data_IF_775547202400
#
_entry.id   IF_775547202400
#
_cell.length_a   1.000
_cell.length_b   1.000
_cell.length_c   1.000
_cell.angle_alpha   90.00
_cell.angle_beta   90.00
_cell.angle_gamma   90.00
#
_symmetry.space_group_name_H-M   'P 1'
#
loop_
_entity.id
_entity.type
_entity.pdbx_description
1 polymer ?
#
# COMPACT_ATOMS: atom_id res chain seq x y z
N UNK A 1 9.37 -3.81 3.21
CA UNK A 1 9.05 -2.46 4.06
C UNK A 1 8.54 -2.67 5.15
N UNK A 2 6.98 -3.14 4.83
CA UNK A 2 6.14 -3.32 5.46
C UNK A 2 6.11 -3.96 7.08
N UNK A 3 6.74 -5.54 6.48
CA UNK A 3 7.13 -6.64 7.40
C UNK A 3 8.06 -5.76 8.62
N UNK A 4 8.93 -5.08 7.79
CA UNK A 4 9.62 -4.42 8.72
C UNK A 4 9.32 -3.10 10.19
N UNK A 5 8.17 -2.93 9.51
CA UNK A 5 7.29 -2.30 10.96
C UNK A 5 7.06 -0.73 10.13
N UNK A 6 6.95 -0.65 8.96
CA UNK A 6 7.04 1.02 8.13
C UNK A 6 5.40 0.72 7.42
N UNK A 7 4.83 1.70 8.52
CA UNK A 7 3.37 2.01 8.14
C UNK A 7 3.13 3.32 6.68
N UNK A 8 3.71 4.14 6.58
CA UNK A 8 3.98 4.80 5.87
C UNK A 8 4.76 4.64 4.46
N UNK A 9 4.40 4.84 3.57
CA UNK A 9 5.26 4.17 2.26
C UNK A 9 5.02 5.26 1.17
N UNK A 10 5.95 5.88 0.64
CA UNK A 10 5.93 7.29 -0.73
C UNK A 10 6.64 6.44 -1.94
N UNK A 11 6.03 6.21 -2.38
CA UNK A 11 6.19 5.68 -3.75
C UNK A 11 6.03 6.81 -5.18
N UNK A 12 7.58 7.13 -5.40
CA UNK A 12 7.80 7.81 -6.33
C UNK A 12 7.29 7.30 -8.00
N UNK A 13 7.04 8.47 -9.02
CA UNK A 13 7.15 7.97 -10.35
C UNK A 13 5.95 7.48 -11.28
N UNK A 14 5.39 7.32 -9.85
CA UNK A 14 3.58 6.99 -10.39
C UNK A 14 2.87 7.24 -11.72
N UNK A 15 2.71 6.84 -12.47
CA UNK A 15 2.30 7.18 -13.97
C UNK A 15 1.40 6.44 -14.57
N UNK A 16 0.35 5.77 -14.15
CA UNK A 16 -0.81 4.64 -14.60
C UNK A 16 -1.53 4.95 -13.33
N UNK A 17 -2.97 4.28 -13.60
CA UNK A 17 -3.84 3.69 -12.67
C UNK A 17 -3.57 2.22 -12.67
N UNK A 18 -3.05 1.74 -13.49
CA UNK A 18 -2.91 0.54 -13.22
C UNK A 18 -1.33 -0.01 -12.46
N UNK A 19 -0.24 1.08 -12.54
CA UNK A 19 0.32 0.95 -11.36
C UNK A 19 0.07 1.14 -9.74
N UNK A 20 -1.11 2.11 -9.79
CA UNK A 20 -1.39 2.54 -8.60
C UNK A 20 -2.25 1.43 -8.22
N UNK A 21 -3.21 0.86 -8.79
CA UNK A 21 -4.21 -0.22 -8.28
C UNK A 21 -2.76 -1.34 -8.07
N UNK A 22 -1.54 -1.91 -8.59
CA UNK A 22 -0.74 -2.87 -8.19
C UNK A 22 -0.07 -2.46 -7.02
N UNK A 23 0.29 -1.01 -6.65
CA UNK A 23 0.58 -0.98 -5.14
C UNK A 23 -0.17 -1.01 -4.32
N UNK A 24 -1.75 -0.70 -4.54
CA UNK A 24 -2.60 -0.99 -3.19
C UNK A 24 -2.65 -2.64 -3.21
N UNK A 25 -2.85 -3.90 -4.19
CA UNK A 25 -2.72 -4.75 -3.77
C UNK A 25 -1.38 -5.54 -3.06
N UNK A 26 -1.01 -4.81 -3.67
CA UNK A 26 0.68 -4.93 -3.03
C UNK A 26 1.00 -4.85 -1.31
N UNK A 27 0.21 -3.52 -0.89
CA UNK A 27 0.21 -2.89 0.42
C UNK A 27 -1.01 -3.98 1.45
N UNK A 28 -2.31 -4.50 0.72
CA UNK A 28 -3.40 -5.43 1.23
C UNK A 28 -2.88 -6.63 1.26
N UNK A 29 -3.28 -7.48 2.33
CA UNK A 29 -3.24 -8.98 2.13
C UNK A 29 -4.50 -9.48 2.15
N UNK A 30 -4.17 -10.79 1.18
CA UNK A 30 -5.48 -11.98 0.90
C UNK A 30 -6.46 -11.56 2.03
N UNK A 31 -7.90 -11.58 1.14
CA UNK A 31 -8.03 -12.15 -0.02
C UNK A 31 -8.51 -10.39 -0.79
N UNK A 32 -8.00 -9.31 -0.70
CA UNK A 32 -8.56 -7.42 -0.59
C UNK A 32 -7.38 -7.38 -1.62
N UNK A 33 -5.96 -8.07 -1.62
CA UNK A 33 -4.84 -8.07 -2.12
C UNK A 33 -3.79 -9.04 -1.90
N UNK A 34 -2.50 -8.76 -2.79
CA UNK A 34 -2.22 -9.80 -2.57
C UNK A 34 0.27 -9.68 -1.60
N UNK A 35 -0.66 -8.54 -0.58
CA UNK A 35 1.07 -8.45 0.55
C UNK A 35 0.81 -9.90 0.56
N UNK A 36 2.73 -10.46 0.68
CA UNK A 36 2.85 -11.83 1.58
C UNK A 36 2.52 -11.86 2.94
N UNK A 37 1.92 -12.84 3.63
CA UNK A 37 1.92 -13.41 4.81
C UNK A 37 2.60 -14.08 5.30
N UNK A 38 3.47 -13.00 6.15
CA UNK A 38 4.20 -13.73 7.28
C UNK A 38 4.85 -12.86 8.43
N UNK A 39 3.63 -12.46 8.81
CA UNK A 39 3.46 -11.23 9.98
C UNK A 39 4.22 -11.82 11.33
N UNK A 40 3.65 -13.07 11.78
CA UNK A 40 4.07 -13.72 12.95
C UNK A 40 5.23 -13.63 13.17
N UNK A 41 6.10 -13.61 12.20
CA UNK A 41 7.86 -13.70 12.13
C UNK A 41 8.41 -12.38 12.15
N UNK A 42 7.56 -11.55 12.02
CA UNK A 42 7.99 -10.32 11.04
C UNK A 42 8.04 -9.08 12.34
N UNK A 43 9.06 -8.13 12.38
CA UNK A 43 8.80 -7.14 12.99
C UNK A 43 7.55 -6.10 12.93
N UNK A 44 6.81 -5.70 11.91
CA UNK A 44 5.58 -5.40 11.80
C UNK A 44 4.27 -6.11 12.89
N UNK A 45 3.88 -6.87 13.09
CA UNK A 45 3.62 -7.55 14.32
C UNK A 45 4.10 -7.41 15.59
N UNK A 46 5.51 -7.07 15.84
CA UNK A 46 6.56 -6.87 17.09
C UNK A 46 6.57 -8.13 17.25
N UNK A 47 6.98 -8.95 16.16
CA UNK A 47 7.10 -10.80 16.11
C UNK A 47 5.81 -11.44 16.72
N UNK A 48 4.83 -11.46 16.61
CA UNK A 48 3.81 -12.13 16.95
C UNK A 48 3.06 -11.39 18.30
N UNK A 49 3.16 -10.53 18.68
CA UNK A 49 3.32 -9.67 19.75
C UNK A 49 1.92 -8.98 20.05
N UNK A 50 1.25 -8.83 18.77
CA UNK A 50 0.05 -7.92 18.33
C UNK A 50 -1.14 -9.05 17.53
N UNK A 51 -1.43 -9.51 18.86
CA UNK A 51 -2.42 -10.90 17.93
C UNK A 51 -3.37 -10.53 16.95
N UNK A 52 -3.82 -9.29 16.81
CA UNK A 52 -4.60 -9.35 15.62
C UNK A 52 -4.32 -8.43 14.51
N UNK A 53 -3.24 -8.38 14.30
CA UNK A 53 -2.36 -7.81 13.31
C UNK A 53 -3.05 -8.14 11.62
N UNK A 54 -3.21 -9.58 11.65
CA UNK A 54 -3.59 -9.79 9.72
C UNK A 54 -4.98 -9.72 9.83
N UNK A 55 -5.72 -8.86 10.96
CA UNK A 55 -7.11 -8.61 10.76
C UNK A 55 -7.40 -6.62 10.88
N UNK A 56 -6.30 -6.45 10.82
CA UNK A 56 -6.07 -4.68 11.23
C UNK A 56 -5.18 -3.92 10.48
N UNK A 57 -4.22 -4.82 9.81
CA UNK A 57 -3.06 -4.10 9.57
C UNK A 57 -3.23 -3.17 8.08
N UNK A 58 -4.65 -3.98 7.33
CA UNK A 58 -4.82 -2.80 6.13
C UNK A 58 -5.31 -1.94 6.29
N UNK A 59 -5.70 -1.55 7.93
CA UNK A 59 -6.38 -0.20 8.27
C UNK A 59 -5.00 0.67 9.08
N UNK A 60 -3.86 0.56 8.88
CA UNK A 60 -2.92 0.83 10.04
C UNK A 60 -2.07 1.49 8.43
N UNK A 61 -1.96 1.12 7.65
CA UNK A 61 -1.34 0.99 6.64
C UNK A 61 -1.56 2.72 5.49
N UNK A 62 -0.47 3.27 5.68
CA UNK A 62 -0.62 4.70 4.71
C UNK A 62 0.36 4.37 3.10
N UNK A 63 -0.18 4.79 2.05
CA UNK A 63 0.49 4.70 0.82
C UNK A 63 0.32 5.56 0.64
N UNK A 64 1.33 6.77 0.21
CA UNK A 64 1.62 8.21 -0.68
C UNK A 64 1.95 7.38 -2.12
N UNK A 65 1.63 8.45 -2.75
CA UNK A 65 2.04 8.24 -4.26
C UNK A 65 2.31 9.40 -4.95
N UNK A 66 3.62 9.30 -5.48
CA UNK A 66 3.78 11.01 -6.26
C UNK A 66 3.48 10.83 -7.63
N UNK A 67 3.25 12.12 -8.48
CA UNK A 67 2.76 12.28 -9.22
C UNK A 67 3.42 13.23 -9.77
N UNK A 68 4.86 13.52 -10.67
CA UNK A 68 5.75 14.30 -10.70
C UNK A 68 6.20 14.00 -12.11
N UNK A 69 5.53 13.46 -12.96
CA UNK A 69 5.70 13.82 -14.82
C UNK A 69 4.70 13.83 -15.32
N UNK A 70 4.92 14.14 -17.11
CA UNK A 70 4.01 14.39 -18.06
C UNK A 70 2.64 13.19 -17.56
N UNK A 71 3.41 11.81 -18.11
CA UNK A 71 2.86 11.03 -17.98
C UNK A 71 1.63 11.03 -17.05
N UNK A 72 2.12 10.67 -15.84
CA UNK A 72 1.51 10.98 -14.58
C UNK A 72 0.40 12.17 -14.48
N UNK A 73 0.35 12.96 -15.02
CA UNK A 73 -0.48 14.04 -15.15
C UNK A 73 -1.28 14.17 -15.79
N UNK A 74 -0.87 13.26 -17.10
CA UNK A 74 -2.27 13.37 -18.00
C UNK A 74 -2.88 12.01 -17.64
N UNK A 75 -2.34 11.08 -16.83
CA UNK A 75 -3.17 10.23 -16.30
C UNK A 75 -4.24 10.39 -14.83
N UNK A 76 -4.23 11.68 -14.44
CA UNK A 76 -3.98 12.05 -13.11
C UNK A 76 -5.47 11.18 -12.77
N UNK A 77 -6.75 11.58 -13.99
CA UNK A 77 -8.21 11.07 -13.00
C UNK A 77 -8.47 10.11 -13.12
N UNK A 78 -7.38 9.11 -14.02
CA UNK A 78 -7.45 7.47 -13.54
C UNK A 78 -6.92 6.99 -12.49
N UNK A 79 -5.98 7.57 -12.40
CA UNK A 79 -5.09 7.27 -11.14
C UNK A 79 -5.99 7.64 -9.60
N UNK A 80 -6.74 8.83 -9.26
CA UNK A 80 -7.48 9.21 -8.45
C UNK A 80 -8.87 8.53 -8.51
N UNK A 81 -9.32 7.60 -9.55
CA UNK A 81 -10.05 6.98 -9.65
C UNK A 81 -9.45 5.28 -9.06
N UNK A 82 -8.76 4.85 -8.89
CA UNK A 82 -8.52 4.11 -8.31
C UNK A 82 -9.08 4.02 -6.33
N UNK A 83 -9.15 3.07 -5.51
CA UNK A 83 -9.39 2.80 -4.22
C UNK A 83 -8.82 3.85 -3.43
N UNK A 84 -8.69 5.06 -2.66
CA UNK A 84 -7.80 5.78 -2.34
C UNK A 84 -7.95 6.09 -0.58
N UNK A 85 -8.93 4.11 -0.57
CA UNK A 85 -8.76 4.21 0.91
C UNK A 85 -7.39 4.44 2.11
N UNK A 86 -6.68 3.69 0.91
CA UNK A 86 -5.25 3.54 1.52
C UNK A 86 -4.17 4.89 0.66
N UNK A 87 -4.71 5.41 -0.49
CA UNK A 87 -3.45 6.23 -1.41
C UNK A 87 -4.01 7.62 -1.07
N UNK A 88 -2.65 8.74 -0.74
CA UNK A 88 -2.94 9.94 -1.11
C UNK A 88 -1.89 10.43 -1.92
N UNK A 89 -1.91 11.47 -3.10
CA UNK A 89 -1.51 11.67 -3.88
C UNK A 89 -0.92 13.47 -3.76
#
# INVERSE_FOLDING_TARGET
MLDAGVQTVLVPMVETAEQARKLVDDVRYPPTGRRGVGYSGARCSRFGAIADYGQTADDQICLLIQVENRAGIENLDEILAVDLSLIHI
#
